data_IF_359417397412
#
_entry.id   IF_359417397412
#
_cell.length_a   1.000
_cell.length_b   1.000
_cell.length_c   1.000
_cell.angle_alpha   90.00
_cell.angle_beta   90.00
_cell.angle_gamma   90.00
#
_symmetry.space_group_name_H-M   'P 1'
#
loop_
_entity.id
_entity.type
_entity.pdbx_description
1 polymer ?
#
# COMPACT_ATOMS: atom_id res chain seq x y z
N UNK A 1 -7.59 11.35 -14.83
CA UNK A 1 -6.51 10.60 -13.68
C UNK A 1 -5.12 10.82 -12.89
N UNK A 2 -4.95 11.36 -12.62
CA UNK A 2 -4.14 11.72 -11.68
C UNK A 2 -3.18 11.06 -10.75
N UNK A 3 -1.60 10.76 -11.68
CA UNK A 3 -0.74 9.72 -11.26
C UNK A 3 -0.89 10.39 -9.34
N UNK A 4 -0.21 9.63 -8.72
CA UNK A 4 0.08 9.18 -7.42
C UNK A 4 1.21 8.57 -6.62
N UNK A 5 1.83 9.32 -6.18
CA UNK A 5 2.73 8.61 -4.85
C UNK A 5 2.45 8.81 -3.94
N UNK A 6 1.97 7.86 -3.01
CA UNK A 6 1.79 8.16 -1.38
C UNK A 6 2.64 7.12 -0.55
N UNK A 7 3.20 7.80 0.22
CA UNK A 7 3.39 7.04 1.42
C UNK A 7 2.48 6.15 2.48
N UNK A 8 2.63 5.29 3.05
CA UNK A 8 1.35 4.62 3.53
C UNK A 8 2.07 3.99 4.77
N UNK A 9 1.30 4.06 5.53
CA UNK A 9 1.49 2.79 6.73
C UNK A 9 0.77 2.03 6.97
N UNK A 10 1.66 0.72 6.71
CA UNK A 10 0.94 -0.66 7.26
C UNK A 10 1.57 -1.48 7.99
N UNK A 11 0.89 -3.05 8.36
CA UNK A 11 1.59 -3.56 9.72
C UNK A 11 2.06 -4.83 7.93
N UNK A 12 3.34 -5.11 8.26
CA UNK A 12 3.86 -6.16 7.42
C UNK A 12 4.41 -7.05 8.20
N UNK A 13 4.12 -8.09 8.26
CA UNK A 13 4.53 -9.27 9.52
C UNK A 13 4.69 -9.32 10.33
N UNK A 14 3.55 -8.81 11.29
CA UNK A 14 3.13 -8.15 12.42
C UNK A 14 4.03 -6.73 12.95
N UNK A 15 4.93 -6.60 12.10
CA UNK A 15 5.26 -5.19 12.59
C UNK A 15 4.85 -3.86 11.73
N UNK A 16 4.92 -2.67 12.09
CA UNK A 16 4.70 -1.59 11.59
C UNK A 16 5.79 -1.14 10.34
N UNK A 17 5.39 -0.56 9.19
CA UNK A 17 6.50 -0.75 7.78
C UNK A 17 5.84 0.68 7.23
N UNK A 18 6.60 1.53 6.89
CA UNK A 18 6.14 2.59 5.89
C UNK A 18 6.43 2.03 4.19
N UNK A 19 5.41 1.89 3.46
CA UNK A 19 5.17 1.63 2.36
C UNK A 19 4.66 2.59 1.24
N UNK A 20 5.00 2.14 0.02
CA UNK A 20 4.84 3.15 -1.06
C UNK A 20 3.61 2.92 -2.04
N UNK A 21 2.67 3.28 -2.44
CA UNK A 21 1.90 3.29 -2.83
C UNK A 21 2.25 3.97 -4.36
N UNK A 22 1.96 3.74 -5.81
CA UNK A 22 2.40 4.06 -7.00
C UNK A 22 1.20 3.71 -8.04
N UNK A 23 0.38 5.21 -8.00
CA UNK A 23 -0.94 4.49 -9.12
C UNK A 23 -1.74 5.99 -9.73
N UNK A 24 -2.69 5.74 -10.38
CA UNK A 24 -3.85 6.44 -10.60
C UNK A 24 -4.80 6.62 -9.15
N UNK A 25 -5.50 8.01 -8.87
CA UNK A 25 -6.66 8.35 -8.76
C UNK A 25 -7.62 9.05 -9.31
N UNK A 26 -8.66 8.68 -9.30
CA UNK A 26 -9.45 9.64 -10.16
C UNK A 26 -9.90 10.92 -9.49
N UNK A 27 -10.43 11.95 -10.25
CA UNK A 27 -10.51 13.44 -9.59
C UNK A 27 -11.78 13.84 -9.97
N UNK A 28 -12.58 13.24 -9.53
CA UNK A 28 -14.65 13.58 -9.62
C UNK A 28 -14.56 13.34 -7.47
N UNK A 29 -14.62 14.87 -7.03
CA UNK A 29 -14.63 15.43 -5.92
C UNK A 29 -15.86 14.40 -4.77
N UNK A 30 -16.30 13.83 -5.24
CA UNK A 30 -17.62 12.95 -4.45
C UNK A 30 -17.67 11.74 -3.96
N UNK A 31 -16.29 10.64 -5.06
CA UNK A 31 -15.93 9.24 -4.91
C UNK A 31 -15.05 8.87 -5.29
N UNK A 32 -14.08 9.11 -4.67
CA UNK A 32 -13.16 8.65 -4.93
C UNK A 32 -12.77 6.76 -4.97
N UNK A 33 -13.62 7.10 -5.69
CA UNK A 33 -13.53 5.30 -6.31
C UNK A 33 -12.72 4.81 -7.35
N UNK A 34 -12.31 5.33 -8.26
CA UNK A 34 -11.28 4.85 -9.14
C UNK A 34 -9.91 5.07 -9.20
N UNK A 35 -9.13 3.73 -9.97
CA UNK A 35 -7.62 3.98 -9.66
C UNK A 35 -6.95 2.81 -9.62
N UNK A 36 -5.86 2.09 -9.50
CA UNK A 36 -5.30 0.94 -9.74
C UNK A 36 -3.97 1.52 -9.69
N UNK A 37 -3.00 0.70 -9.18
CA UNK A 37 -1.53 1.37 -8.98
C UNK A 37 -0.67 -0.08 -8.52
N UNK A 38 0.20 0.01 -8.19
CA UNK A 38 1.37 -0.94 -7.42
C UNK A 38 1.89 -0.85 -5.62
N UNK A 39 1.84 -1.36 -4.88
CA UNK A 39 2.41 -1.15 -3.59
C UNK A 39 3.39 -1.76 -4.13
N UNK A 40 4.66 -0.71 -2.99
CA UNK A 40 5.95 -1.58 -2.44
C UNK A 40 5.99 -1.86 -1.01
N UNK A 41 6.13 -2.93 -1.05
CA UNK A 41 6.62 -3.44 0.61
C UNK A 41 7.87 -3.78 0.52
N UNK A 42 8.28 -3.66 2.11
CA UNK A 42 9.50 -4.19 2.91
C UNK A 42 9.30 -5.22 3.60
N UNK A 43 9.47 -6.44 2.98
CA UNK A 43 9.59 -7.09 4.26
C UNK A 43 10.80 -8.28 4.58
N UNK A 44 10.68 -7.61 6.09
CA UNK A 44 12.43 -8.39 6.36
C UNK A 44 12.38 -9.38 7.13
N UNK A 45 12.93 -10.61 6.38
CA UNK A 45 13.38 -11.63 6.95
C UNK A 45 12.70 -12.99 5.99
N UNK A 46 12.01 -12.69 5.09
CA UNK A 46 11.83 -13.94 4.49
C UNK A 46 10.56 -13.86 3.42
N UNK A 47 10.37 -14.82 2.73
CA UNK A 47 9.73 -14.62 1.65
C UNK A 47 7.87 -13.59 1.92
N UNK A 48 7.67 -12.73 1.10
CA UNK A 48 6.17 -12.01 1.35
C UNK A 48 4.94 -13.45 1.33
N UNK A 49 4.45 -13.04 1.89
CA UNK A 49 2.82 -13.67 1.55
C UNK A 49 2.06 -12.67 1.89
N UNK A 50 0.75 -12.77 1.00
CA UNK A 50 -0.53 -11.76 1.16
C UNK A 50 -0.88 -11.95 2.36
N UNK A 51 -0.92 -12.58 3.24
CA UNK A 51 -1.54 -12.69 4.86
C UNK A 51 -0.65 -12.41 5.63
N UNK A 52 0.71 -11.59 5.43
CA UNK A 52 1.63 -11.00 6.01
C UNK A 52 1.25 -9.21 6.01
N UNK A 53 0.30 -9.28 5.22
CA UNK A 53 0.21 -7.35 5.15
C UNK A 53 -1.36 -7.27 5.55
N UNK A 54 -1.04 -6.34 6.50
CA UNK A 54 -2.50 -6.28 7.45
C UNK A 54 -2.54 -3.98 7.06
N UNK A 55 -3.19 -3.75 7.22
CA UNK A 55 -3.89 -2.17 7.24
C UNK A 55 -3.27 -1.46 8.58
N UNK A 56 -2.65 -0.41 8.96
CA UNK A 56 -2.25 0.27 9.82
C UNK A 56 -3.54 -0.28 11.02
N UNK A 57 -4.24 -0.36 11.15
CA UNK A 57 -5.48 -0.95 12.19
C UNK A 57 -5.01 -2.09 12.91
N UNK A 58 -4.30 -3.10 12.39
CA UNK A 58 -4.40 -4.29 12.35
C UNK A 58 -5.37 -5.54 11.68
N UNK A 59 -6.40 -4.14 10.97
CA UNK A 59 -7.01 -5.05 9.91
C UNK A 59 -6.57 -5.90 8.70
N UNK A 60 -7.29 -6.89 8.25
CA UNK A 60 -6.62 -7.82 7.41
C UNK A 60 -6.69 -6.53 5.72
N UNK A 61 -5.43 -6.98 4.89
CA UNK A 61 -5.52 -6.12 3.78
C UNK A 61 -6.10 -6.88 2.81
N UNK A 62 -6.98 -6.80 2.39
CA UNK A 62 -7.68 -7.83 1.35
C UNK A 62 -6.37 -7.29 0.15
N UNK A 63 -6.15 -8.82 -0.53
CA UNK A 63 -5.49 -8.43 -1.67
C UNK A 63 -6.54 -10.10 -2.38
N UNK A 64 -6.81 -9.81 -3.51
CA UNK A 64 -7.70 -10.53 -4.93
C UNK A 64 -6.73 -11.56 -5.36
N UNK A 65 -7.22 -12.30 -6.37
CA UNK A 65 -6.83 -13.56 -6.74
C UNK A 65 -5.58 -12.32 -8.06
N UNK A 66 -6.70 -11.33 -8.21
CA UNK A 66 -5.95 -10.14 -9.39
C UNK A 66 -4.58 -9.52 -9.08
N UNK A 67 -3.93 -10.08 -7.68
CA UNK A 67 -2.88 -8.71 -7.11
C UNK A 67 -1.56 -9.61 -7.59
N UNK A 68 -0.85 -9.51 -8.52
CA UNK A 68 0.17 -10.18 -8.69
C UNK A 68 1.52 -9.53 -7.83
N UNK A 69 2.07 -10.60 -6.91
CA UNK A 69 3.27 -10.09 -5.65
C UNK A 69 4.45 -10.48 -6.84
N UNK A 70 5.52 -9.90 -6.83
CA UNK A 70 6.79 -9.51 -7.28
C UNK A 70 7.72 -9.76 -6.68
N UNK A 71 8.78 -9.95 -6.60
CA UNK A 71 10.11 -9.98 -5.76
C UNK A 71 10.98 -8.49 -6.62
N UNK A 72 10.99 -7.66 -6.05
CA UNK A 72 12.24 -6.66 -6.76
C UNK A 72 13.67 -6.79 -6.67
N UNK A 73 14.11 -6.72 -7.82
CA UNK A 73 16.14 -6.46 -7.41
C UNK A 73 16.42 -6.01 -6.23
N UNK A 74 15.82 -5.30 -5.24
CA UNK A 74 15.98 -4.62 -3.85
C UNK A 74 16.23 -5.51 -3.04
N UNK A 75 16.58 -5.61 -1.98
CA UNK A 75 16.48 -6.32 -0.86
C UNK A 75 15.92 -6.50 -0.02
N UNK A 76 14.91 -7.34 0.02
CA UNK A 76 13.44 -7.90 0.74
C UNK A 76 12.31 -7.17 0.82
N UNK A 77 12.47 -6.28 -1.02
CA UNK A 77 11.09 -5.62 -1.11
C UNK A 77 10.43 -6.64 -2.57
N UNK A 78 9.24 -6.21 -2.07
CA UNK A 78 8.49 -6.93 -3.13
C UNK A 78 7.29 -5.78 -3.62
N UNK A 79 6.86 -5.99 -4.68
CA UNK A 79 5.44 -5.16 -5.45
C UNK A 79 4.51 -6.25 -5.19
N UNK A 80 3.57 -5.29 -5.16
CA UNK A 80 2.07 -6.41 -5.25
C UNK A 80 1.31 -4.87 -6.48
N UNK A 81 1.19 -5.11 -7.54
CA UNK A 81 0.44 -4.56 -8.46
C UNK A 81 -1.27 -4.90 -8.24
N UNK A 82 -1.86 -4.29 -9.01
CA UNK A 82 -3.44 -4.35 -9.66
C UNK A 82 -4.37 -3.85 -7.56
N UNK A 83 -3.35 -2.82 -7.05
CA UNK A 83 -3.80 -2.81 -5.55
C UNK A 83 -4.89 -1.46 -6.05
N UNK A 84 -6.41 -1.34 -5.33
CA UNK A 84 -6.90 -0.35 -5.48
C UNK A 84 -6.84 0.89 -4.66
N UNK A 85 -7.15 2.05 -5.46
CA UNK A 85 -6.16 3.42 -4.74
C UNK A 85 -7.49 3.57 -3.26
N UNK A 86 -8.75 3.35 -3.19
CA UNK A 86 -9.47 2.60 -2.32
C UNK A 86 -9.35 1.93 -1.10
N UNK A 87 -8.44 1.27 -1.40
CA UNK A 87 -7.81 0.21 -0.06
C UNK A 87 -6.78 0.85 1.05
N UNK A 88 -6.14 1.93 -0.14
CA UNK A 88 -5.03 2.32 0.72
C UNK A 88 -5.08 3.73 1.28
N UNK A 89 -6.08 4.67 1.24
CA UNK A 89 -6.97 5.67 1.65
C UNK A 89 -6.67 5.66 2.93
N UNK A 90 -7.22 4.50 3.87
CA UNK A 90 -6.92 4.49 5.31
C UNK A 90 -5.63 4.73 5.72
N UNK A 91 -4.69 4.25 5.34
CA UNK A 91 -2.94 4.16 5.43
C UNK A 91 -2.47 5.23 5.23
N UNK A 92 -3.08 6.22 3.93
CA UNK A 92 -2.47 7.39 3.69
C UNK A 92 -1.62 7.73 4.87
N UNK A 93 -0.61 8.31 4.81
CA UNK A 93 0.43 9.16 5.88
C UNK A 93 -0.21 10.67 5.24
N UNK A 94 -0.75 11.67 5.79
CA UNK A 94 -0.94 12.99 5.93
C UNK A 94 0.54 13.57 5.98
N UNK A 95 1.57 14.40 5.41
CA UNK A 95 2.23 14.98 5.57
C UNK A 95 2.04 16.40 6.24
N UNK A 96 0.82 16.56 7.26
CA UNK A 96 0.66 17.10 7.72
C UNK A 96 0.40 17.15 9.08
N UNK A 97 0.24 15.31 9.49
CA UNK A 97 0.29 14.90 10.97
C UNK A 97 1.62 14.51 11.54
N UNK A 98 2.48 14.27 10.64
CA UNK A 98 4.15 14.08 11.02
C UNK A 98 4.72 15.49 11.09
N UNK A 99 4.10 16.52 11.60
CA UNK A 99 4.74 17.73 12.22
C UNK A 99 4.05 18.21 13.73
N UNK A 100 3.28 16.75 14.28
CA UNK A 100 2.95 17.82 15.81
C UNK A 100 3.68 16.73 16.49
N UNK A 101 4.48 15.81 16.25
CA UNK A 101 5.37 15.23 17.65
C UNK A 101 6.45 15.60 17.68
#
# INVERSE_FOLDING_TARGET
>A
MARVVQQIKLVVNGKPSYCVYMGTKEENDADITGGKGHLVVICSGGEFEPNMLAHRDGSEFKLSAENKISKIKVREAYRVDEVPYTAIIPDIVDPEEEQEE
#
